data_IF_956351920434
#
_entry.id   IF_956351920434
#
_cell.length_a   1.000
_cell.length_b   1.000
_cell.length_c   1.000
_cell.angle_alpha   90.00
_cell.angle_beta   90.00
_cell.angle_gamma   90.00
#
_symmetry.space_group_name_H-M   'P 1'
#
loop_
_entity.id
_entity.type
_entity.pdbx_description
1 polymer ?
#
# COMPACT_ATOMS: atom_id res chain seq x y z
N UNK A 1 61.42 17.60 -28.43
CA UNK A 1 61.24 16.29 -29.21
C UNK A 1 62.08 15.73 -27.46
N UNK A 2 61.11 14.97 -26.63
CA UNK A 2 61.96 14.58 -25.57
C UNK A 2 61.52 12.65 -26.05
N UNK A 3 62.82 11.63 -25.87
CA UNK A 3 62.40 10.25 -25.92
C UNK A 3 62.24 9.40 -25.05
N UNK A 4 62.00 8.60 -25.34
CA UNK A 4 61.06 7.50 -23.67
C UNK A 4 62.38 6.65 -23.62
N UNK A 5 61.66 6.21 -21.76
CA UNK A 5 61.83 4.77 -21.89
C UNK A 5 61.31 5.00 -19.87
N UNK A 6 60.74 4.16 -19.98
CA UNK A 6 60.56 3.44 -18.75
C UNK A 6 60.74 2.50 -18.43
N UNK A 7 60.76 1.21 -16.96
CA UNK A 7 61.30 0.36 -17.37
C UNK A 7 60.67 -1.31 -17.36
N UNK A 8 61.17 -2.08 -17.82
CA UNK A 8 60.59 -3.62 -17.53
C UNK A 8 60.97 -4.00 -15.84
N UNK A 9 60.01 -4.19 -15.28
CA UNK A 9 60.02 -5.76 -14.38
C UNK A 9 59.43 -6.61 -14.42
N UNK A 10 60.52 -7.72 -14.88
CA UNK A 10 60.02 -9.17 -14.86
C UNK A 10 60.21 -9.64 -13.49
N UNK A 11 59.04 -9.75 -12.67
CA UNK A 11 59.19 -10.80 -11.66
C UNK A 11 58.06 -11.87 -11.91
N UNK A 12 58.31 -13.14 -12.01
CA UNK A 12 57.69 -14.45 -11.75
C UNK A 12 58.03 -14.89 -10.22
N UNK A 13 56.83 -15.68 -9.92
CA UNK A 13 57.03 -16.56 -8.44
C UNK A 13 55.81 -17.44 -8.82
N UNK A 14 55.65 -18.29 -8.75
CA UNK A 14 55.05 -20.05 -9.48
C UNK A 14 54.30 -19.79 -7.85
N UNK A 15 53.59 -21.45 -7.88
CA UNK A 15 52.85 -22.31 -7.12
C UNK A 15 52.15 -22.04 -6.08
N UNK A 16 50.58 -22.39 -5.73
CA UNK A 16 50.38 -23.58 -5.37
C UNK A 16 48.60 -24.29 -5.32
N UNK A 17 48.74 -25.23 -5.58
CA UNK A 17 47.62 -26.00 -4.89
C UNK A 17 46.01 -24.62 -3.91
N UNK A 18 44.38 -25.56 -4.70
CA UNK A 18 44.01 -26.96 -4.48
C UNK A 18 42.96 -27.34 -5.55
N UNK A 19 42.55 -28.17 -5.65
CA UNK A 19 41.69 -28.26 -6.38
C UNK A 19 40.52 -28.54 -5.45
N UNK A 20 39.81 -27.61 -5.68
CA UNK A 20 38.47 -27.21 -4.58
C UNK A 20 36.88 -27.52 -5.62
N UNK A 21 37.12 -28.45 -5.62
CA UNK A 21 35.14 -28.95 -6.28
C UNK A 21 34.28 -28.36 -5.53
N UNK A 22 33.91 -26.96 -5.61
CA UNK A 22 33.09 -26.12 -5.49
C UNK A 22 31.78 -26.52 -6.03
N UNK A 23 31.07 -28.09 -5.42
CA UNK A 23 29.49 -27.93 -5.76
C UNK A 23 28.28 -27.22 -4.51
N UNK A 24 27.66 -26.61 -6.22
CA UNK A 24 26.65 -25.72 -5.59
C UNK A 24 27.17 -24.64 -4.75
N UNK A 25 26.66 -23.44 -5.15
CA UNK A 25 25.38 -23.46 -5.49
C UNK A 25 24.78 -22.98 -6.97
N UNK A 26 24.09 -23.74 -7.68
CA UNK A 26 23.36 -23.20 -8.67
C UNK A 26 23.00 -21.51 -8.48
N UNK A 27 24.18 -21.23 -9.02
CA UNK A 27 23.53 -19.92 -10.12
C UNK A 27 22.39 -20.14 -10.93
N UNK A 28 21.67 -20.26 -10.95
CA UNK A 28 20.12 -20.56 -11.33
C UNK A 28 19.96 -19.07 -12.13
N UNK A 29 20.71 -19.42 -13.32
CA UNK A 29 20.20 -18.32 -14.16
C UNK A 29 18.32 -18.05 -13.87
N UNK A 30 18.05 -17.49 -13.74
CA UNK A 30 16.30 -17.44 -13.44
C UNK A 30 16.60 -15.83 -13.68
N UNK A 31 15.60 -15.35 -14.60
CA UNK A 31 15.18 -13.83 -14.74
C UNK A 31 14.58 -13.48 -13.85
N UNK A 32 14.36 -12.41 -13.54
CA UNK A 32 13.61 -11.39 -12.07
C UNK A 32 12.52 -12.32 -11.78
N UNK A 33 12.17 -13.45 -10.80
CA UNK A 33 11.80 -14.34 -10.16
C UNK A 33 10.64 -13.39 -9.12
N UNK A 34 9.69 -12.25 -9.36
CA UNK A 34 8.57 -11.36 -8.84
C UNK A 34 8.00 -12.41 -8.15
N UNK A 35 8.34 -11.74 -6.83
CA UNK A 35 7.77 -13.19 -5.91
C UNK A 35 6.13 -12.66 -6.01
N UNK A 36 5.15 -13.65 -5.83
CA UNK A 36 3.92 -13.85 -6.09
C UNK A 36 3.22 -13.37 -4.66
N UNK A 37 3.93 -13.88 -3.56
CA UNK A 37 3.48 -13.31 -2.11
C UNK A 37 4.97 -12.91 -1.41
N UNK A 38 4.59 -12.33 -0.21
CA UNK A 38 5.34 -12.08 0.81
C UNK A 38 5.45 -11.83 2.06
N UNK A 39 6.22 -12.38 3.06
CA UNK A 39 5.90 -12.39 4.44
C UNK A 39 5.44 -11.37 5.06
N UNK A 40 4.44 -11.09 6.02
CA UNK A 40 4.58 -9.81 6.84
C UNK A 40 5.74 -9.55 7.87
N UNK A 41 7.07 -10.15 7.84
CA UNK A 41 7.69 -9.90 9.03
C UNK A 41 8.21 -8.44 8.64
N UNK A 42 7.95 -7.44 9.30
CA UNK A 42 8.72 -6.05 9.34
C UNK A 42 9.83 -6.04 9.41
N UNK A 43 11.09 -5.86 8.58
CA UNK A 43 12.37 -5.38 8.11
C UNK A 43 12.38 -4.69 7.12
N UNK A 44 12.39 -3.16 7.47
CA UNK A 44 11.87 -1.69 6.63
C UNK A 44 13.40 -1.63 5.87
N UNK A 45 12.90 -1.34 4.45
CA UNK A 45 13.94 -0.98 3.27
C UNK A 45 13.61 0.06 2.60
N UNK A 46 14.93 1.10 2.78
CA UNK A 46 14.30 2.40 2.33
C UNK A 46 14.88 1.81 0.51
N UNK A 47 14.06 2.68 -0.22
CA UNK A 47 14.47 2.69 -1.50
C UNK A 47 14.91 4.25 -2.12
N UNK A 48 15.68 3.94 -3.23
CA UNK A 48 16.46 5.73 -3.71
C UNK A 48 15.34 6.59 -3.98
N UNK A 49 13.86 6.44 -4.26
CA UNK A 49 13.18 7.08 -4.51
C UNK A 49 12.92 7.71 -3.34
N UNK A 50 12.98 7.15 -1.71
CA UNK A 50 12.74 7.27 -0.52
C UNK A 50 11.25 6.96 -0.37
N UNK A 51 11.09 5.71 -0.74
CA UNK A 51 10.10 4.57 -0.43
C UNK A 51 10.44 3.82 0.44
N UNK A 52 9.64 3.49 1.26
CA UNK A 52 9.91 2.62 2.58
C UNK A 52 9.19 1.69 2.48
N UNK A 53 9.67 0.06 2.01
CA UNK A 53 9.00 -1.29 2.05
C UNK A 53 8.83 -2.01 3.19
N UNK A 54 8.08 -2.70 3.58
CA UNK A 54 7.83 -3.72 4.76
C UNK A 54 9.13 -4.30 4.55
N UNK A 55 9.20 -5.12 3.74
CA UNK A 55 10.91 -6.04 3.97
C UNK A 55 10.95 -5.69 2.22
N UNK A 56 12.25 -6.65 2.05
CA UNK A 56 12.85 -6.99 1.07
C UNK A 56 12.13 -7.30 -0.33
N UNK A 57 11.36 -8.34 0.51
CA UNK A 57 10.32 -9.34 -0.52
C UNK A 57 9.33 -8.01 -1.19
N UNK A 58 8.79 -7.46 -0.27
CA UNK A 58 7.72 -6.16 -0.77
C UNK A 58 8.26 -5.27 -1.68
N UNK A 59 9.69 -4.80 -1.84
CA UNK A 59 10.65 -4.12 -2.64
C UNK A 59 10.87 -4.49 -3.96
N UNK A 60 11.01 -6.03 -4.26
CA UNK A 60 11.19 -6.42 -5.45
C UNK A 60 10.10 -6.94 -6.05
N UNK A 61 9.19 -7.23 -5.43
CA UNK A 61 7.71 -7.22 -6.02
C UNK A 61 7.32 -6.09 -6.66
N UNK A 62 7.96 -5.18 -6.02
CA UNK A 62 7.28 -3.74 -6.56
C UNK A 62 8.59 -3.08 -8.19
N UNK A 63 9.78 -3.55 -7.84
CA UNK A 63 10.94 -3.50 -8.85
C UNK A 63 10.17 -4.42 -9.78
N UNK A 64 9.13 -5.46 -10.19
CA UNK A 64 8.57 -6.48 -10.98
C UNK A 64 7.85 -5.95 -11.49
N UNK A 65 7.09 -4.62 -11.09
CA UNK A 65 5.51 -4.44 -11.37
C UNK A 65 5.50 -3.36 -12.66
N UNK A 66 7.06 -2.40 -12.15
CA UNK A 66 7.68 -1.68 -13.30
C UNK A 66 8.32 -2.29 -14.33
N UNK A 67 8.82 -3.30 -14.44
CA UNK A 67 9.53 -3.91 -15.48
C UNK A 67 8.62 -4.36 -16.26
N UNK A 68 6.82 -4.82 -15.97
CA UNK A 68 5.73 -5.61 -16.60
C UNK A 68 5.28 -4.08 -18.05
N UNK A 69 5.52 -3.01 -18.18
CA UNK A 69 5.32 -1.57 -18.60
C UNK A 69 5.76 -2.57 -20.37
N UNK A 70 6.67 -3.42 -20.64
CA UNK A 70 7.53 -3.38 -22.04
C UNK A 70 6.94 -5.00 -22.65
N UNK A 71 6.06 -6.10 -21.61
CA UNK A 71 6.31 -6.94 -22.76
C UNK A 71 4.41 -7.27 -22.56
N UNK A 72 3.90 -7.30 -23.93
CA UNK A 72 2.02 -6.47 -23.77
C UNK A 72 1.77 -7.86 -23.56
N UNK A 73 1.21 -8.56 -22.52
CA UNK A 73 0.05 -9.30 -22.09
C UNK A 73 -1.36 -9.04 -22.38
N UNK A 74 -1.76 -9.43 -23.11
CA UNK A 74 -3.37 -8.99 -23.62
C UNK A 74 -4.50 -9.05 -22.38
N UNK A 75 -4.95 -8.59 -21.91
CA UNK A 75 -6.30 -8.55 -21.14
C UNK A 75 -7.37 -8.04 -21.85
N UNK A 76 -8.14 -9.09 -22.66
CA UNK A 76 -9.29 -8.84 -23.14
C UNK A 76 -10.55 -8.48 -22.35
N UNK A 77 -10.62 -7.29 -21.84
CA UNK A 77 -12.04 -6.50 -21.47
C UNK A 77 -12.04 -5.46 -20.42
N UNK A 78 -11.36 -4.51 -21.28
CA UNK A 78 -12.10 -3.24 -20.97
C UNK A 78 -13.38 -2.86 -21.59
N UNK A 79 -14.90 -3.34 -22.02
CA UNK A 79 -15.53 -2.34 -22.50
C UNK A 79 -15.53 -0.88 -21.71
N UNK A 80 -15.54 -0.05 -22.11
CA UNK A 80 -15.81 1.08 -22.43
C UNK A 80 -17.13 1.57 -22.59
N UNK A 81 -18.21 1.55 -21.91
CA UNK A 81 -19.65 1.80 -22.22
C UNK A 81 -19.65 3.20 -22.26
N UNK A 82 -20.44 3.63 -22.89
CA UNK A 82 -20.76 4.93 -22.53
C UNK A 82 -22.45 5.30 -21.87
N UNK A 83 -22.31 6.26 -21.00
CA UNK A 83 -23.73 7.20 -21.20
C UNK A 83 -24.78 6.64 -20.93
N UNK A 84 -25.61 6.71 -19.96
CA UNK A 84 -26.76 7.02 -19.70
C UNK A 84 -27.49 7.48 -18.19
N UNK A 85 -27.79 8.73 -18.23
CA UNK A 85 -29.12 9.07 -17.32
C UNK A 85 -29.38 8.60 -16.01
N UNK A 86 -29.17 8.63 -15.51
CA UNK A 86 -29.71 7.94 -13.49
C UNK A 86 -30.69 9.24 -13.37
N UNK A 87 -31.72 9.40 -13.76
CA UNK A 87 -33.44 9.92 -13.78
C UNK A 87 -33.82 8.84 -12.70
N UNK A 88 -33.35 9.12 -11.36
CA UNK A 88 -33.89 8.68 -9.45
C UNK A 88 -35.14 9.44 -9.43
N UNK A 89 -35.93 9.12 -10.31
CA UNK A 89 -37.25 9.42 -9.25
C UNK A 89 -38.16 8.59 -8.51
N UNK A 90 -37.39 8.24 -7.49
CA UNK A 90 -37.77 7.34 -6.44
C UNK A 90 -37.77 8.27 -5.35
N UNK A 91 -39.82 7.76 -5.42
CA UNK A 91 -40.81 8.80 -4.05
C UNK A 91 -40.35 7.92 -3.14
N UNK A 92 -39.61 8.10 -1.79
CA UNK A 92 -39.33 7.63 -0.71
C UNK A 92 -39.80 8.47 0.31
N UNK A 93 -41.35 8.48 0.56
CA UNK A 93 -41.50 9.44 1.82
C UNK A 93 -40.92 8.63 2.89
N UNK A 94 -39.77 9.11 3.41
CA UNK A 94 -38.82 8.82 4.63
C UNK A 94 -38.22 10.14 4.66
N UNK A 95 -38.33 10.98 6.02
CA UNK A 95 -37.69 12.48 6.26
C UNK A 95 -36.02 12.36 5.69
N UNK A 96 -35.88 13.25 5.65
CA UNK A 96 -34.18 14.05 5.64
C UNK A 96 -32.95 13.31 6.03
N UNK A 97 -32.62 13.09 5.08
CA UNK A 97 -31.35 12.20 5.32
C UNK A 97 -30.20 12.49 6.67
N UNK A 98 -30.78 12.12 7.61
CA UNK A 98 -29.96 12.37 9.07
C UNK A 98 -28.19 11.50 8.05
N UNK A 99 -27.60 12.64 8.73
CA UNK A 99 -26.50 12.04 8.25
C UNK A 99 -25.60 11.70 10.05
N UNK A 100 -25.40 10.96 10.37
CA UNK A 100 -24.81 10.49 11.74
C UNK A 100 -23.18 10.55 12.11
N UNK A 101 -22.97 10.82 12.82
CA UNK A 101 -21.80 11.41 13.16
C UNK A 101 -21.25 9.67 13.91
N UNK A 102 -19.58 9.33 13.39
CA UNK A 102 -18.92 8.33 13.16
C UNK A 102 -18.48 8.16 14.78
N UNK A 103 -18.67 7.24 15.88
CA UNK A 103 -18.25 7.05 17.15
C UNK A 103 -16.85 6.68 17.02
N UNK A 104 -15.74 7.58 16.64
CA UNK A 104 -14.28 7.38 16.30
C UNK A 104 -14.13 7.73 17.60
N UNK A 105 -13.00 7.06 18.31
CA UNK A 105 -11.98 7.59 18.97
C UNK A 105 -10.67 7.66 18.33
N UNK A 106 -10.41 8.53 18.60
CA UNK A 106 -9.03 9.15 17.78
C UNK A 106 -7.88 8.48 18.74
N UNK A 107 -6.81 7.86 18.51
CA UNK A 107 -5.72 7.28 19.29
C UNK A 107 -4.97 8.54 19.22
N UNK A 108 -4.31 9.12 20.23
CA UNK A 108 -3.42 9.82 20.21
C UNK A 108 -1.64 9.40 20.17
N UNK A 109 -1.65 9.32 18.65
CA UNK A 109 -0.02 9.47 18.89
C UNK A 109 0.70 10.65 18.78
N UNK A 110 1.75 11.11 19.79
CA UNK A 110 2.03 12.44 20.06
C UNK A 110 2.88 13.16 18.74
N UNK A 111 2.09 13.73 17.37
CA UNK A 111 2.60 13.94 16.10
C UNK A 111 2.24 16.00 16.70
N UNK A 112 3.53 16.57 16.91
CA UNK A 112 3.40 18.07 16.58
C UNK A 112 2.35 18.98 16.13
N UNK A 113 1.79 18.12 14.97
CA UNK A 113 0.81 18.83 14.37
C UNK A 113 -0.51 19.57 14.65
N UNK A 114 -0.34 19.90 15.21
CA UNK A 114 -1.80 21.22 15.74
C UNK A 114 -2.01 21.26 14.41
N UNK A 115 -3.69 21.57 14.36
CA UNK A 115 -4.74 21.72 13.38
C UNK A 115 -5.52 22.76 13.61
N UNK A 116 -5.74 24.22 12.74
CA UNK A 116 -6.52 25.23 12.86
C UNK A 116 -7.54 25.19 11.92
N UNK A 117 -8.76 25.24 12.08
CA UNK A 117 -9.89 25.46 11.50
C UNK A 117 -10.26 27.04 11.08
N UNK A 118 -11.58 27.09 10.15
CA UNK A 118 -11.32 28.50 9.30
C UNK A 118 -11.78 29.66 10.66
N UNK A 119 -12.01 28.97 11.52
CA UNK A 119 -12.77 30.07 13.07
C UNK A 119 -11.34 30.20 13.75
N UNK A 120 -10.24 29.60 13.82
CA UNK A 120 -9.17 29.45 13.97
C UNK A 120 -9.23 28.93 15.50
N UNK A 121 -9.92 27.68 15.54
CA UNK A 121 -9.99 26.68 16.58
C UNK A 121 -8.69 25.91 16.14
N UNK A 122 -8.53 25.64 17.35
CA UNK A 122 -6.99 24.53 17.29
C UNK A 122 -7.47 23.51 18.02
N UNK A 123 -7.13 21.84 17.07
CA UNK A 123 -7.08 20.95 17.50
C UNK A 123 -6.32 20.18 17.29
N UNK A 124 -5.92 19.11 18.06
CA UNK A 124 -4.67 18.49 18.68
C UNK A 124 -4.46 17.88 17.58
N UNK A 125 -5.25 16.80 16.94
CA UNK A 125 -5.00 16.59 15.61
C UNK A 125 -6.51 16.29 14.29
N UNK A 126 -6.05 16.21 13.14
CA UNK A 126 -7.02 16.34 12.26
C UNK A 126 -7.91 15.41 12.38
N UNK A 127 -7.99 14.07 13.16
CA UNK A 127 -9.07 13.43 13.86
C UNK A 127 -10.07 14.08 14.29
N UNK A 128 -9.65 14.44 15.53
CA UNK A 128 -10.63 15.41 16.49
C UNK A 128 -11.01 16.81 16.01
N UNK A 129 -10.66 17.40 14.70
CA UNK A 129 -11.56 18.53 14.35
C UNK A 129 -12.66 17.66 13.26
N UNK A 130 -12.07 16.45 12.13
CA UNK A 130 -13.06 16.15 11.93
C UNK A 130 -14.23 15.28 12.25
N UNK A 131 -14.09 14.94 13.75
CA UNK A 131 -15.28 14.87 14.72
C UNK A 131 -15.82 15.96 15.14
N UNK A 132 -15.55 16.83 15.69
CA UNK A 132 -15.62 18.06 16.30
C UNK A 132 -16.62 18.83 15.16
N UNK A 133 -16.25 19.13 13.44
CA UNK A 133 -17.08 19.73 12.42
C UNK A 133 -18.03 18.73 12.22
N UNK A 134 -18.96 17.58 12.83
CA UNK A 134 -19.49 16.80 12.23
C UNK A 134 -21.05 17.41 13.08
N UNK A 135 -21.98 17.41 12.30
CA UNK A 135 -23.24 17.96 12.67
C UNK A 135 -24.07 16.89 12.29
N UNK A 136 -24.59 15.88 13.76
CA UNK A 136 -25.01 15.11 13.55
C UNK A 136 -25.64 14.55 15.17
N UNK A 137 -26.76 13.69 15.36
CA UNK A 137 -26.15 12.82 16.62
C UNK A 137 -25.19 11.60 16.32
N UNK A 138 -24.59 10.84 16.95
CA UNK A 138 -23.90 9.92 17.29
C UNK A 138 -24.59 8.60 17.23
N UNK A 139 -24.61 7.94 16.14
CA UNK A 139 -25.72 6.53 16.53
C UNK A 139 -25.01 5.68 17.10
N UNK A 140 -25.86 5.01 17.74
CA UNK A 140 -25.40 3.88 18.12
C UNK A 140 -25.21 2.69 17.40
N UNK A 141 -23.99 1.69 17.56
CA UNK A 141 -23.65 0.83 16.11
C UNK A 141 -24.44 0.01 15.83
N UNK A 142 -25.45 -0.67 17.07
CA UNK A 142 -26.57 -1.68 16.84
C UNK A 142 -27.74 -1.06 16.04
N UNK A 143 -27.69 0.26 16.48
CA UNK A 143 -29.26 0.69 15.46
C UNK A 143 -28.51 1.17 14.42
N UNK A 144 -27.24 1.38 13.69
CA UNK A 144 -26.59 1.24 12.71
C UNK A 144 -26.59 0.47 11.37
N UNK A 145 -26.08 -0.76 12.25
CA UNK A 145 -25.74 -2.27 11.91
C UNK A 145 -27.69 -2.58 11.42
N UNK A 146 -28.86 -2.11 12.12
CA UNK A 146 -30.16 -2.55 12.25
C UNK A 146 -30.38 -1.70 10.96
N UNK A 147 -30.31 -0.58 10.86
CA UNK A 147 -30.16 0.69 9.67
C UNK A 147 -30.11 0.13 8.44
N UNK A 148 -28.76 -0.30 8.19
CA UNK A 148 -27.95 -1.17 7.01
C UNK A 148 -28.46 -2.22 6.64
N UNK A 149 -28.68 -2.94 7.52
CA UNK A 149 -28.69 -4.07 7.43
C UNK A 149 -30.48 -4.85 7.39
N UNK A 150 -31.11 -4.17 8.35
CA UNK A 150 -32.62 -4.34 8.23
C UNK A 150 -32.50 -5.83 9.36
N UNK A 151 -31.64 -6.03 10.13
CA UNK A 151 -32.06 -7.49 10.61
C UNK A 151 -30.77 -6.58 12.06
N UNK A 152 -31.58 -7.13 13.17
CA UNK A 152 -30.95 -7.11 14.09
C UNK A 152 -29.58 -7.83 14.61
N UNK A 153 -28.34 -7.26 15.16
CA UNK A 153 -27.31 -7.85 15.43
C UNK A 153 -27.32 -9.40 16.33
N UNK A 154 -26.95 -10.26 15.47
CA UNK A 154 -27.41 -11.60 16.04
C UNK A 154 -28.57 -12.46 15.75
N UNK A 155 -29.16 -11.85 14.87
CA UNK A 155 -30.76 -12.42 14.33
C UNK A 155 -30.30 -13.53 13.51
N UNK A 156 -31.08 -14.67 13.38
CA UNK A 156 -31.08 -16.20 13.24
C UNK A 156 -31.23 -15.92 11.56
N UNK A 157 -30.62 -16.72 10.93
CA UNK A 157 -30.94 -17.17 9.45
C UNK A 157 -31.84 -17.41 9.03
N UNK A 158 -32.92 -16.32 8.35
CA UNK A 158 -34.14 -17.37 8.27
C UNK A 158 -33.36 -18.14 7.07
N UNK A 159 -33.93 -19.54 6.93
CA UNK A 159 -33.38 -20.95 6.37
C UNK A 159 -34.89 -20.27 5.27
N UNK A 160 -34.38 -19.58 3.45
CA UNK A 160 -35.54 -20.13 2.65
C UNK A 160 -35.61 -20.94 2.02
#
# INVERSE_FOLDING_TARGET
MLASTLPLLAAIAATTTHADNLRTSSEESTGPHCPDACSDVYEPVTYENGITYLNECYKQAADCKDKKKDIGGTDPRSKSGDSSKGKSASGSTYGTPVSYCPDIICLDDPVDDEVIDENGVIYPSKCEMEVAKCKGPIEDPLKAYKRLYGKEFGASRQED
#
